data_IF_414509030236
#
_entry.id   IF_414509030236
#
_cell.length_a   1.000
_cell.length_b   1.000
_cell.length_c   1.000
_cell.angle_alpha   90.00
_cell.angle_beta   90.00
_cell.angle_gamma   90.00
#
_symmetry.space_group_name_H-M   'P 1'
#
loop_
_entity.id
_entity.type
_entity.pdbx_description
1 polymer ?
#
# COMPACT_ATOMS: atom_id res chain seq x y z
N UNK A 1 -19.89 -1.83 -9.37
CA UNK A 1 -19.35 -2.60 -10.25
C UNK A 1 -19.27 -3.84 -10.60
N UNK A 2 -18.93 -4.74 -9.28
CA UNK A 2 -18.76 -6.16 -9.42
C UNK A 2 -19.91 -6.99 -9.70
N UNK A 3 -21.41 -6.04 -9.81
CA UNK A 3 -22.24 -7.48 -10.42
C UNK A 3 -22.26 -7.32 -11.95
N UNK A 4 -21.92 -5.68 -12.69
CA UNK A 4 -21.94 -5.72 -14.34
C UNK A 4 -21.53 -6.81 -15.11
N UNK A 5 -20.26 -7.23 -14.81
CA UNK A 5 -19.41 -8.70 -15.00
C UNK A 5 -20.58 -10.00 -15.17
N UNK A 6 -21.32 -9.84 -14.10
CA UNK A 6 -22.19 -10.74 -14.18
C UNK A 6 -23.74 -11.15 -15.29
N UNK A 7 -23.88 -10.13 -15.65
CA UNK A 7 -25.23 -9.67 -16.35
C UNK A 7 -24.62 -9.56 -17.87
N UNK A 8 -23.12 -9.08 -18.54
CA UNK A 8 -22.46 -9.23 -19.75
C UNK A 8 -23.60 -10.19 -20.63
N UNK A 9 -23.66 -11.42 -20.50
CA UNK A 9 -24.49 -12.65 -21.50
C UNK A 9 -25.75 -12.03 -21.02
N UNK A 10 -26.18 -12.43 -22.78
CA UNK A 10 -27.90 -12.42 -23.20
C UNK A 10 -27.95 -14.38 -22.50
N UNK A 11 -29.09 -14.65 -22.08
CA UNK A 11 -29.49 -15.80 -22.11
C UNK A 11 -30.08 -16.60 -23.41
N UNK A 12 -29.76 -17.42 -23.98
CA UNK A 12 -30.35 -18.00 -25.34
C UNK A 12 -31.25 -18.37 -25.12
N UNK A 13 -32.34 -18.57 -24.16
CA UNK A 13 -33.67 -18.46 -24.16
C UNK A 13 -33.92 -17.83 -22.91
N UNK A 14 -35.10 -16.73 -22.88
CA UNK A 14 -35.13 -16.30 -21.89
C UNK A 14 -36.30 -17.03 -20.50
N UNK A 15 -36.61 -18.24 -20.99
CA UNK A 15 -36.85 -19.14 -19.80
C UNK A 15 -35.77 -19.81 -18.99
N UNK A 16 -34.74 -19.93 -20.02
CA UNK A 16 -33.19 -21.35 -19.51
C UNK A 16 -32.08 -20.27 -18.42
N UNK A 17 -32.67 -19.13 -17.57
CA UNK A 17 -31.96 -18.99 -16.95
C UNK A 17 -30.11 -18.39 -17.42
N UNK A 18 -29.78 -17.61 -15.95
CA UNK A 18 -27.97 -17.79 -16.71
C UNK A 18 -27.66 -18.34 -16.79
N UNK A 19 -26.73 -18.28 -18.22
CA UNK A 19 -25.73 -19.38 -18.35
C UNK A 19 -24.56 -19.40 -17.67
N UNK A 20 -24.21 -18.48 -16.83
CA UNK A 20 -23.47 -18.16 -16.05
C UNK A 20 -23.30 -19.46 -14.62
N UNK A 21 -22.15 -19.98 -14.87
CA UNK A 21 -21.70 -21.50 -13.45
C UNK A 21 -21.45 -21.13 -12.42
N UNK A 22 -20.08 -20.41 -12.75
CA UNK A 22 -18.86 -20.40 -11.69
C UNK A 22 -18.65 -19.08 -11.28
N UNK A 23 -18.48 -18.24 -10.46
CA UNK A 23 -17.64 -17.01 -10.10
C UNK A 23 -16.82 -16.60 -8.96
N UNK A 24 -15.59 -16.29 -9.07
CA UNK A 24 -14.43 -16.43 -7.99
C UNK A 24 -14.28 -14.56 -7.59
N UNK A 25 -14.20 -14.67 -6.57
CA UNK A 25 -14.05 -13.61 -6.30
C UNK A 25 -12.63 -13.53 -5.33
N UNK A 26 -11.85 -12.93 -5.96
CA UNK A 26 -10.12 -12.58 -5.27
C UNK A 26 -10.30 -11.42 -4.29
N UNK A 27 -10.10 -10.97 -2.87
CA UNK A 27 -9.84 -9.74 -2.62
C UNK A 27 -9.41 -9.29 -1.08
N UNK A 28 -9.02 -8.70 -0.55
CA UNK A 28 -9.50 -8.55 1.18
C UNK A 28 -10.32 -7.56 1.78
N UNK A 29 -10.99 -8.00 2.96
CA UNK A 29 -11.67 -6.59 3.18
C UNK A 29 -10.91 -6.36 4.39
N UNK A 30 -10.08 -6.63 4.87
CA UNK A 30 -9.08 -5.71 5.89
C UNK A 30 -8.87 -4.65 4.78
N UNK A 31 -8.10 -4.30 3.82
CA UNK A 31 -7.67 -3.62 3.34
C UNK A 31 -8.58 -1.95 2.53
N UNK A 32 -8.08 -1.63 1.93
CA UNK A 32 -9.02 -0.30 1.59
C UNK A 32 -9.72 -0.62 0.81
N UNK A 33 -11.16 0.09 1.21
CA UNK A 33 -12.26 -0.32 0.21
C UNK A 33 -12.25 0.65 -1.07
N UNK A 34 -12.86 0.55 -1.92
CA UNK A 34 -13.93 1.40 -2.90
C UNK A 34 -13.88 3.16 -2.29
N UNK A 35 -12.96 3.61 -3.19
CA UNK A 35 -12.63 5.30 -2.94
C UNK A 35 -14.12 5.94 -3.26
N UNK A 36 -14.63 6.32 -2.44
CA UNK A 36 -15.98 7.21 -2.65
C UNK A 36 -15.61 8.96 -2.82
N UNK A 37 -15.41 9.32 -3.62
CA UNK A 37 -15.41 10.93 -3.52
C UNK A 37 -15.98 11.62 -2.48
N UNK A 38 -17.66 11.48 -2.46
CA UNK A 38 -18.79 12.45 -1.74
C UNK A 38 -18.77 11.56 -0.22
N UNK A 39 -18.26 12.20 0.71
CA UNK A 39 -18.12 11.65 2.11
C UNK A 39 -19.97 11.60 2.43
N UNK A 40 -20.45 12.13 2.18
CA UNK A 40 -22.02 12.12 2.79
C UNK A 40 -22.60 10.39 2.06
N UNK A 41 -22.25 10.35 0.80
CA UNK A 41 -22.59 9.06 0.31
C UNK A 41 -21.66 7.89 0.92
N UNK A 42 -20.24 8.27 1.39
CA UNK A 42 -19.69 7.23 1.88
C UNK A 42 -19.88 6.78 3.43
N UNK A 43 -20.69 7.73 4.01
CA UNK A 43 -21.00 7.87 5.63
C UNK A 43 -22.44 7.31 5.83
N UNK A 44 -23.41 7.95 5.05
CA UNK A 44 -24.54 8.14 5.31
C UNK A 44 -25.41 6.27 4.45
N UNK A 45 -24.66 6.57 3.46
CA UNK A 45 -25.35 5.48 2.39
C UNK A 45 -24.24 4.03 2.45
N UNK A 46 -23.25 4.03 2.91
CA UNK A 46 -22.04 2.75 3.32
C UNK A 46 -21.88 2.47 1.29
N UNK A 47 -21.56 3.37 0.57
CA UNK A 47 -21.43 3.46 -0.87
C UNK A 47 -20.11 2.59 -1.23
N UNK A 48 -18.98 2.67 -0.03
CA UNK A 48 -17.60 2.39 -0.24
C UNK A 48 -17.50 0.74 -0.06
N UNK A 49 -18.56 -0.49 0.49
CA UNK A 49 -18.39 -1.54 1.09
C UNK A 49 -18.91 -2.02 -0.58
N UNK A 50 -17.98 -2.80 -1.20
CA UNK A 50 -17.58 -3.93 -1.96
C UNK A 50 -18.82 -5.26 -1.49
N UNK A 51 -19.08 -5.74 -3.19
CA UNK A 51 -19.38 -6.58 -2.83
C UNK A 51 -18.99 -7.69 -2.16
N UNK A 52 -17.87 -7.67 -2.23
CA UNK A 52 -16.95 -9.16 -1.42
C UNK A 52 -16.96 -8.92 -0.06
N UNK A 53 -16.75 -7.83 0.20
CA UNK A 53 -17.04 -7.12 1.61
C UNK A 53 -18.47 -7.37 2.53
N UNK A 54 -19.54 -7.24 1.58
CA UNK A 54 -21.13 -7.46 2.21
C UNK A 54 -21.17 -9.36 2.07
N UNK A 55 -20.43 -9.66 0.88
CA UNK A 55 -20.57 -11.36 1.54
C UNK A 55 -19.99 -11.80 2.21
N UNK A 56 -18.63 -11.00 2.67
CA UNK A 56 -18.48 -11.91 4.12
C UNK A 56 -19.27 -11.44 5.56
N UNK A 57 -19.05 -10.42 5.14
CA UNK A 57 -20.40 -9.89 6.36
C UNK A 57 -21.51 -10.79 6.71
N UNK A 58 -22.07 -10.63 5.61
CA UNK A 58 -23.52 -12.04 5.15
C UNK A 58 -22.96 -13.31 5.97
N UNK A 59 -21.48 -13.63 6.10
CA UNK A 59 -21.38 -14.87 6.74
C UNK A 59 -21.03 -16.04 5.80
N UNK A 60 -21.10 -15.61 4.23
CA UNK A 60 -20.68 -16.33 3.17
C UNK A 60 -19.33 -17.25 3.43
N UNK A 61 -19.25 -18.95 3.60
CA UNK A 61 -18.05 -19.33 3.15
C UNK A 61 -16.93 -18.58 2.69
N UNK A 62 -16.07 -18.78 2.75
CA UNK A 62 -14.61 -17.95 2.18
C UNK A 62 -13.41 -18.67 2.38
N UNK A 63 -12.66 -18.88 1.82
CA UNK A 63 -11.32 -19.79 1.61
C UNK A 63 -10.25 -18.75 1.95
N UNK A 64 -9.41 -18.46 3.46
CA UNK A 64 -9.09 -17.30 3.42
C UNK A 64 -7.86 -17.90 3.79
N UNK A 65 -6.46 -17.36 2.82
CA UNK A 65 -4.86 -18.14 2.57
C UNK A 65 -4.41 -17.46 3.96
N UNK A 66 -3.78 -18.16 4.13
CA UNK A 66 -2.96 -18.40 5.95
C UNK A 66 -1.51 -18.20 5.76
N UNK A 67 -0.82 -18.07 4.60
CA UNK A 67 0.62 -17.91 4.47
C UNK A 67 0.83 -17.32 3.80
N UNK A 68 1.97 -15.60 3.90
CA UNK A 68 2.55 -15.04 3.56
C UNK A 68 4.17 -15.11 2.52
N UNK A 69 4.09 -14.67 1.57
CA UNK A 69 6.06 -14.87 0.41
C UNK A 69 6.67 -13.63 0.35
N UNK A 70 6.18 -12.27 0.62
CA UNK A 70 6.63 -11.30 -0.30
C UNK A 70 7.73 -10.45 0.60
N UNK A 71 7.51 -10.49 2.14
CA UNK A 71 8.01 -9.66 3.41
C UNK A 71 8.87 -10.54 4.39
N UNK A 72 9.79 -9.82 4.78
CA UNK A 72 10.15 -10.52 6.22
C UNK A 72 9.54 -10.26 7.14
N UNK A 73 9.57 -11.69 8.39
CA UNK A 73 8.52 -12.04 9.14
C UNK A 73 8.47 -10.85 10.18
N UNK A 74 9.52 -9.78 10.51
CA UNK A 74 9.14 -8.67 11.65
C UNK A 74 8.47 -7.58 10.75
N UNK A 75 8.43 -7.39 9.49
CA UNK A 75 7.72 -6.87 8.30
C UNK A 75 6.05 -7.06 8.54
N UNK A 76 5.69 -8.64 8.45
CA UNK A 76 4.70 -8.76 8.66
C UNK A 76 3.63 -8.85 9.61
N UNK A 77 4.97 -8.98 11.02
CA UNK A 77 4.45 -8.56 11.76
C UNK A 77 3.32 -7.31 12.34
N UNK A 78 4.30 -6.49 11.28
CA UNK A 78 3.24 -4.90 11.71
C UNK A 78 1.37 -5.07 11.47
N UNK A 79 1.19 -5.91 10.72
CA UNK A 79 0.35 -6.00 9.90
C UNK A 79 -0.83 -7.60 10.35
N UNK A 80 -0.03 -8.21 10.35
CA UNK A 80 -0.52 -9.77 11.01
C UNK A 80 -1.81 -9.95 11.54
N UNK A 81 -1.80 -8.95 12.97
CA UNK A 81 -2.67 -8.81 14.35
C UNK A 81 -4.03 -8.69 13.32
N UNK A 82 -4.46 -7.83 12.47
CA UNK A 82 -5.33 -8.46 11.88
C UNK A 82 -6.04 -9.33 10.94
N UNK A 83 -5.37 -10.24 10.66
CA UNK A 83 -5.57 -11.57 10.51
C UNK A 83 -5.94 -12.70 11.18
N UNK A 84 -6.86 -13.51 11.42
CA UNK A 84 -7.17 -14.70 12.08
C UNK A 84 -5.53 -15.41 12.66
N UNK A 85 -5.27 -16.15 11.45
CA UNK A 85 -3.64 -16.98 10.92
C UNK A 85 -2.81 -16.44 10.10
N UNK A 86 -2.38 -15.59 10.09
CA UNK A 86 -1.52 -15.47 9.15
C UNK A 86 -0.25 -15.60 9.25
N UNK A 87 0.55 -16.32 8.72
CA UNK A 87 1.86 -17.28 8.72
C UNK A 87 3.21 -16.73 8.17
N UNK A 88 3.74 -17.35 7.45
CA UNK A 88 4.91 -17.30 6.76
C UNK A 88 5.14 -18.45 6.17
N UNK A 89 5.23 -18.24 4.56
CA UNK A 89 5.52 -19.61 3.71
C UNK A 89 6.95 -19.94 4.20
N UNK A 90 7.55 -21.37 3.97
CA UNK A 90 8.64 -22.18 4.66
C UNK A 90 9.99 -20.84 3.95
N UNK A 91 9.98 -21.03 2.67
CA UNK A 91 10.58 -19.71 1.98
C UNK A 91 11.23 -18.85 3.00
N UNK A 92 10.69 -17.84 3.24
CA UNK A 92 11.31 -16.98 4.60
C UNK A 92 11.42 -17.31 5.66
N UNK A 93 11.72 -19.07 6.25
CA UNK A 93 12.24 -18.84 7.84
C UNK A 93 13.23 -19.99 7.52
N UNK A 94 13.04 -21.09 6.61
CA UNK A 94 13.93 -22.33 6.03
C UNK A 94 15.94 -21.75 5.90
N UNK A 95 15.76 -20.78 5.46
CA UNK A 95 16.85 -20.16 5.00
C UNK A 95 16.98 -20.09 3.34
N UNK A 96 16.30 -20.58 2.74
CA UNK A 96 16.31 -21.06 1.45
C UNK A 96 16.19 -19.45 0.59
N UNK A 97 15.61 -18.42 1.22
CA UNK A 97 15.63 -17.09 0.76
C UNK A 97 16.35 -15.87 1.66
N UNK A 98 17.88 -16.49 0.93
CA UNK A 98 18.98 -15.52 1.45
C UNK A 98 18.39 -13.77 1.96
N UNK A 99 18.07 -13.65 0.82
CA UNK A 99 17.49 -12.12 1.04
C UNK A 99 16.43 -11.81 1.76
N UNK A 100 16.18 -12.09 2.66
CA UNK A 100 14.91 -12.15 4.32
C UNK A 100 16.21 -11.96 5.13
N UNK A 101 16.80 -12.95 4.94
CA UNK A 101 18.20 -12.91 6.40
C UNK A 101 19.15 -11.78 6.63
N UNK A 102 19.48 -11.16 5.01
CA UNK A 102 20.53 -10.20 5.35
C UNK A 102 19.63 -8.90 6.21
N UNK A 103 20.17 -8.12 6.60
CA UNK A 103 19.66 -6.78 7.54
C UNK A 103 20.09 -5.61 6.06
N UNK A 104 19.37 -4.43 6.71
CA UNK A 104 19.05 -3.66 5.74
C UNK A 104 20.78 -2.63 6.02
N UNK A 105 21.83 -2.61 4.86
CA UNK A 105 23.20 -1.92 4.84
C UNK A 105 23.11 -0.06 5.45
N UNK A 106 23.82 -0.28 6.14
CA UNK A 106 23.69 1.00 7.09
C UNK A 106 22.56 1.86 8.02
N UNK A 107 21.75 0.70 8.15
CA UNK A 107 20.53 0.51 9.64
C UNK A 107 20.77 -0.50 10.38
N UNK A 108 20.34 -0.07 11.82
CA UNK A 108 20.47 -0.99 12.66
C UNK A 108 19.19 -1.87 12.51
N UNK A 109 18.22 -1.95 11.94
CA UNK A 109 17.15 -2.01 12.03
C UNK A 109 16.26 -2.32 10.88
N UNK A 110 15.40 -3.41 10.46
CA UNK A 110 14.78 -3.25 9.84
C UNK A 110 13.67 -2.58 9.06
N UNK A 111 12.94 -2.18 9.99
CA UNK A 111 11.96 -0.92 10.02
C UNK A 111 12.54 -0.05 11.33
N UNK A 112 11.62 1.14 11.41
CA UNK A 112 11.58 1.92 12.38
C UNK A 112 10.36 3.25 12.23
N UNK A 113 10.09 3.66 13.47
CA UNK A 113 9.41 4.55 13.14
C UNK A 113 10.01 5.95 14.36
N UNK A 114 10.47 7.01 13.41
CA UNK A 114 11.25 7.96 13.70
C UNK A 114 9.74 9.43 14.12
N UNK A 115 10.21 9.82 15.47
CA UNK A 115 9.62 10.73 15.97
C UNK A 115 10.45 12.09 15.22
N UNK A 116 9.76 13.13 14.57
CA UNK A 116 10.46 13.88 13.62
C UNK A 116 10.53 15.41 14.23
N UNK A 117 10.10 15.60 15.48
CA UNK A 117 9.85 16.50 16.66
C UNK A 117 8.13 16.98 17.09
N UNK A 118 8.37 17.89 18.01
CA UNK A 118 6.93 18.41 18.40
C UNK A 118 6.63 19.60 18.23
N UNK A 119 6.95 20.48 17.18
CA UNK A 119 6.41 21.71 16.84
C UNK A 119 5.36 21.61 15.94
N UNK A 120 4.00 22.17 15.98
CA UNK A 120 2.89 21.96 14.84
C UNK A 120 3.46 22.53 13.60
N UNK A 121 4.14 21.79 12.25
CA UNK A 121 5.06 21.63 11.45
C UNK A 121 3.79 21.24 10.34
N UNK A 122 3.01 20.90 10.93
CA UNK A 122 2.22 20.38 9.66
C UNK A 122 1.44 21.84 8.87
N UNK A 123 1.28 22.08 7.56
CA UNK A 123 1.08 23.24 7.00
C UNK A 123 0.23 22.74 5.72
N UNK A 124 -0.94 23.40 5.70
CA UNK A 124 -2.37 23.42 4.96
C UNK A 124 -2.24 24.30 3.50
N UNK A 125 -1.33 24.67 2.66
CA UNK A 125 -1.25 25.78 1.90
C UNK A 125 -2.55 26.17 1.34
N UNK A 126 -3.24 25.18 1.00
CA UNK A 126 -4.63 25.06 0.35
C UNK A 126 -5.47 24.39 1.10
N UNK A 127 -6.96 24.33 1.30
CA UNK A 127 -7.59 24.02 2.14
C UNK A 127 -7.40 21.99 1.65
N UNK A 128 -7.27 21.09 2.64
CA UNK A 128 -6.77 19.69 2.88
C UNK A 128 -5.82 19.37 2.09
N UNK A 129 -4.86 20.02 1.67
CA UNK A 129 -4.00 19.86 0.94
C UNK A 129 -2.74 19.92 2.07
N UNK A 130 -2.21 18.74 3.29
CA UNK A 130 -1.48 18.65 4.13
C UNK A 130 -0.13 18.31 3.99
N UNK A 131 1.07 18.95 4.04
CA UNK A 131 2.29 19.13 4.19
C UNK A 131 2.76 18.96 5.19
N UNK A 132 4.36 18.34 5.50
CA UNK A 132 4.92 18.19 6.57
C UNK A 132 6.42 19.13 6.13
N UNK A 133 6.87 20.09 5.77
CA UNK A 133 8.38 20.04 5.70
C UNK A 133 9.30 19.76 6.07
N UNK A 134 9.28 19.41 7.64
CA UNK A 134 10.72 18.16 8.50
C UNK A 134 10.44 16.82 8.06
N UNK A 135 9.35 16.34 7.79
CA UNK A 135 9.26 15.36 6.88
C UNK A 135 9.84 14.77 6.06
N UNK A 136 9.57 15.87 5.03
CA UNK A 136 9.92 15.82 3.77
C UNK A 136 11.38 15.59 3.80
N UNK A 137 12.21 17.20 4.27
CA UNK A 137 13.49 17.18 4.35
C UNK A 137 14.76 16.23 4.76
N UNK A 138 13.20 15.57 5.79
CA UNK A 138 14.07 14.42 6.55
C UNK A 138 13.99 12.77 5.56
N UNK A 139 13.02 12.72 4.82
CA UNK A 139 13.25 11.42 3.99
C UNK A 139 14.34 11.82 3.07
N UNK A 140 14.24 13.11 2.17
CA UNK A 140 15.30 13.70 1.34
C UNK A 140 16.59 12.69 1.72
N UNK A 141 17.02 13.51 2.98
CA UNK A 141 18.25 12.95 3.02
C UNK A 141 18.16 12.05 3.82
N UNK A 142 17.52 11.34 4.08
CA UNK A 142 17.69 9.04 4.00
C UNK A 142 17.21 8.82 3.03
N UNK A 143 16.85 9.15 2.32
CA UNK A 143 16.92 8.64 1.02
C UNK A 143 18.50 9.04 0.00
N UNK A 144 19.05 10.02 0.49
CA UNK A 144 20.46 10.62 -0.11
C UNK A 144 21.64 9.70 0.70
N UNK A 145 20.82 9.29 1.44
CA UNK A 145 22.22 8.49 2.23
C UNK A 145 22.21 7.13 1.77
N UNK A 146 20.79 6.39 1.41
CA UNK A 146 20.97 5.67 1.05
C UNK A 146 21.67 4.83 -0.54
N UNK A 147 21.60 6.22 -1.34
CA UNK A 147 22.04 6.37 -2.73
C UNK A 147 23.80 6.28 -2.20
N UNK A 148 24.00 6.92 -1.20
CA UNK A 148 25.38 7.09 -1.17
C UNK A 148 26.23 5.91 -1.04
N UNK A 149 24.99 5.12 0.12
CA UNK A 149 25.61 4.01 0.14
C UNK A 149 25.84 2.96 -0.87
N UNK A 150 24.56 3.17 -1.93
CA UNK A 150 24.69 2.33 -3.47
C UNK A 150 23.69 1.59 -3.57
N UNK A 151 22.73 1.87 -2.67
CA UNK A 151 21.18 1.30 -2.48
C UNK A 151 20.59 1.31 -4.08
N UNK A 152 20.31 0.95 -4.85
CA UNK A 152 19.97 1.09 -5.97
C UNK A 152 18.16 1.81 -6.24
N UNK A 153 17.76 3.18 -6.90
CA UNK A 153 16.91 4.05 -6.96
C UNK A 153 16.03 3.40 -7.06
N UNK A 154 15.69 2.34 -7.92
CA UNK A 154 14.64 1.71 -8.12
C UNK A 154 14.50 0.49 -7.74
N UNK A 155 15.40 0.26 -6.40
CA UNK A 155 14.07 -0.44 -4.94
C UNK A 155 13.91 0.72 -4.15
N UNK A 156 13.82 1.74 -4.13
CA UNK A 156 13.60 2.82 -3.23
C UNK A 156 11.99 3.36 -3.65
N UNK A 157 10.57 3.47 -2.68
CA UNK A 157 9.43 3.74 -3.30
C UNK A 157 9.72 4.86 -1.90
N UNK A 158 8.78 5.98 -2.49
CA UNK A 158 8.94 6.95 -1.28
C UNK A 158 7.14 6.67 -1.20
N UNK A 159 6.45 6.71 -0.22
CA UNK A 159 4.85 6.33 0.08
C UNK A 159 4.56 7.43 1.18
N UNK A 160 3.75 8.48 0.70
CA UNK A 160 2.64 8.85 1.93
C UNK A 160 1.21 8.62 2.09
N UNK A 161 0.56 9.68 2.99
CA UNK A 161 -0.89 9.24 3.14
C UNK A 161 -1.73 10.24 2.35
N UNK A 162 -0.91 11.50 2.58
CA UNK A 162 -1.52 13.07 1.85
C UNK A 162 -1.32 13.04 0.19
N UNK A 163 -1.87 13.54 -0.70
CA UNK A 163 -1.74 14.18 -1.82
C UNK A 163 -0.39 15.23 -1.54
N UNK A 164 -1.12 16.25 -1.14
CA UNK A 164 -0.26 17.43 -0.18
C UNK A 164 1.84 17.31 -0.02
N UNK A 165 1.58 16.55 0.72
CA UNK A 165 2.69 15.65 1.36
C UNK A 165 3.33 14.88 -0.17
N UNK A 166 2.60 14.14 -1.13
CA UNK A 166 3.49 13.99 -1.96
C UNK A 166 4.15 14.58 -3.11
N UNK A 167 3.30 15.78 -2.91
CA UNK A 167 3.71 17.23 -4.15
C UNK A 167 5.08 17.44 -3.17
N UNK A 168 5.17 17.79 -1.99
CA UNK A 168 6.00 18.96 -1.31
C UNK A 168 7.60 17.39 -1.57
N UNK A 169 6.79 16.17 -1.26
CA UNK A 169 8.23 14.92 -1.05
C UNK A 169 9.05 15.43 -2.39
N UNK A 170 8.20 15.39 -3.80
CA UNK A 170 8.96 15.52 -5.37
C UNK A 170 9.69 16.71 -5.39
N UNK A 171 9.36 18.19 -4.77
CA UNK A 171 9.88 19.36 -5.02
C UNK A 171 11.12 19.14 -4.32
N UNK A 172 11.21 18.76 -3.03
CA UNK A 172 11.90 18.62 -2.19
C UNK A 172 13.44 18.02 -2.38
N UNK A 173 13.19 16.52 -2.77
CA UNK A 173 13.95 15.63 -3.46
C UNK A 173 14.63 16.20 -4.75
N UNK A 174 13.25 16.62 -5.50
CA UNK A 174 14.36 17.40 -7.14
C UNK A 174 15.26 18.63 -6.27
N UNK A 175 14.71 19.43 -5.93
CA UNK A 175 15.66 20.66 -5.46
C UNK A 175 17.20 19.88 -4.60
N UNK A 176 17.08 19.40 -3.64
CA UNK A 176 17.90 18.96 -2.39
C UNK A 176 19.10 17.85 -3.92
N UNK A 177 18.33 16.65 -4.88
CA UNK A 177 19.40 15.53 -5.01
C UNK A 177 19.19 15.58 -6.80
N UNK A 178 18.34 16.05 -7.42
CA UNK A 178 18.32 16.04 -8.60
C UNK A 178 19.56 16.61 -9.61
N UNK A 179 20.17 17.61 -8.88
CA UNK A 179 21.48 18.03 -9.26
C UNK A 179 22.73 16.61 -9.15
N UNK A 180 22.75 15.94 -9.00
CA UNK A 180 23.87 14.75 -8.89
C UNK A 180 22.97 13.69 -9.23
N UNK A 181 23.59 12.98 -10.59
CA UNK A 181 23.22 11.76 -11.73
C UNK A 181 23.52 10.45 -10.35
N UNK A 182 24.40 10.47 -9.85
CA UNK A 182 24.39 9.28 -9.25
C UNK A 182 23.74 9.23 -7.98
N UNK A 183 22.91 9.95 -7.69
CA UNK A 183 21.74 10.20 -6.62
C UNK A 183 20.47 9.76 -7.04
N UNK A 184 20.38 10.13 -8.45
CA UNK A 184 18.84 10.21 -9.23
C UNK A 184 17.49 10.57 -7.95
N UNK A 185 16.84 10.23 -8.46
CA UNK A 185 15.25 9.77 -8.35
C UNK A 185 14.96 8.55 -7.97
N UNK A 186 14.06 8.72 -6.92
CA UNK A 186 13.41 7.19 -6.27
C UNK A 186 12.67 6.64 -7.15
N UNK A 187 12.12 5.30 -7.35
CA UNK A 187 11.25 4.63 -8.24
C UNK A 187 9.72 5.02 -8.35
N UNK A 188 9.51 5.49 -7.25
CA UNK A 188 8.34 6.47 -7.35
C UNK A 188 8.19 6.87 -5.66
N UNK A 189 7.34 8.18 -6.07
CA UNK A 189 6.95 8.98 -4.70
C UNK A 189 5.47 8.94 -5.22
N UNK A 190 4.59 8.23 -3.64
CA UNK A 190 3.50 8.00 -4.46
C UNK A 190 2.11 8.38 -3.23
N UNK A 191 0.85 8.26 -3.07
CA UNK A 191 0.14 8.07 -1.68
C UNK A 191 -0.15 6.51 -1.76
N UNK A 192 -0.53 5.99 -0.63
CA UNK A 192 -0.54 4.93 0.07
C UNK A 192 -1.47 4.53 -0.75
N UNK A 193 -2.93 4.62 -1.14
CA UNK A 193 -3.87 4.77 -1.62
C UNK A 193 -3.31 3.87 -3.02
N UNK A 194 -2.75 4.92 -3.90
CA UNK A 194 -2.59 4.49 -5.28
C UNK A 194 -1.26 3.72 -5.68
N UNK A 195 -0.82 3.32 -4.11
CA UNK A 195 0.37 2.31 -3.92
C UNK A 195 -0.17 0.52 -3.64
N UNK A 196 -1.71 0.68 -3.44
CA UNK A 196 -2.08 -0.79 -3.19
C UNK A 196 -1.74 -2.00 -4.26
N UNK A 197 -1.62 -2.87 -3.79
CA UNK A 197 -1.17 -4.01 -4.83
C UNK A 197 0.23 -3.85 -5.26
N UNK A 198 0.73 -2.55 -5.04
CA UNK A 198 2.32 -3.28 -5.62
C UNK A 198 3.51 -3.37 -4.11
N UNK A 199 4.77 -3.05 -4.27
CA UNK A 199 5.46 -3.26 -3.56
C UNK A 199 7.05 -2.73 -4.50
N UNK A 200 8.15 -2.86 -3.07
CA UNK A 200 9.29 -2.14 -3.39
C UNK A 200 10.26 -2.79 -2.40
N UNK A 201 10.80 -3.27 -2.59
CA UNK A 201 12.19 -3.54 -1.28
C UNK A 201 12.46 -2.74 -0.45
#
# INVERSE_FOLDING_TARGET
ETLIPMLLQKPDNPSSGSPLKRIVLVGDHNQLPPIVKNPALQNYARMSQSLFSRLIRLGNPAICLDKQGRARTELADLYRWRYDKLEDLGMLTDGSAAAYELGNPGFANDFQLIDVGTVDTESAPVPFFYQNIIEAEYIAAVYQYMRLLGYPAETITVLTTYNGQKHLLKDVISARIQWNPTIGMPSKISTVDKYQGRQND
#
